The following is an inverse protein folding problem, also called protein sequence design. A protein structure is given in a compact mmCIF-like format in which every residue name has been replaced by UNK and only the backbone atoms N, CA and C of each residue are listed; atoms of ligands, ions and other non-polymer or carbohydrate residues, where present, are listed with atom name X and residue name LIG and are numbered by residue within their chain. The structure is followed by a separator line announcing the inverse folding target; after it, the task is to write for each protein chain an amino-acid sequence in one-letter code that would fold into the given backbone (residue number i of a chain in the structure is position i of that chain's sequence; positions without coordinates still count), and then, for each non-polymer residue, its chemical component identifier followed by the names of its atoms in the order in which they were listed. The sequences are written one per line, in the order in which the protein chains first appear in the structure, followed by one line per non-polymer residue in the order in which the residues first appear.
data_IF_060399074119
#
_entry.id   IF_060399074119
#
_cell.length_a   1.000
_cell.length_b   1.000
_cell.length_c   1.000
_cell.angle_alpha   90.00
_cell.angle_beta   90.00
_cell.angle_gamma   90.00
#
_symmetry.space_group_name_H-M   'P 1'
#
loop_
_entity.id
_entity.type
_entity.pdbx_description
1 polymer ?
#
# COMPACT_ATOMS: atom_id res chain seq x y z
N UNK A 1 -25.88 -10.94 2.51
CA UNK A 1 -25.45 -10.18 1.45
C UNK A 1 -24.20 -9.96 0.42
N UNK A 2 -24.30 -10.49 -0.43
CA UNK A 2 -22.98 -10.72 -1.71
C UNK A 2 -22.53 -8.88 -1.76
N UNK A 3 -20.88 -8.84 -0.90
CA UNK A 3 -20.76 -7.88 -1.05
C UNK A 3 -20.29 -7.82 -2.91
N UNK A 4 -20.85 -6.71 -3.18
CA UNK A 4 -20.96 -6.45 -4.65
C UNK A 4 -18.92 -6.02 -4.71
N UNK A 5 -18.58 -6.74 -5.82
CA UNK A 5 -17.33 -6.66 -6.20
C UNK A 5 -16.88 -5.44 -6.26
N UNK A 6 -16.30 -4.34 -5.64
CA UNK A 6 -15.77 -2.94 -5.92
C UNK A 6 -14.16 -3.34 -6.49
N UNK A 7 -13.85 -1.76 -7.18
CA UNK A 7 -12.51 -1.82 -7.41
C UNK A 7 -11.48 -2.38 -6.13
N UNK A 8 -11.59 -1.88 -4.72
CA UNK A 8 -10.86 -2.34 -4.02
C UNK A 8 -10.43 -3.53 -3.67
N UNK A 9 -12.04 -3.93 -3.28
CA UNK A 9 -11.83 -5.71 -3.20
C UNK A 9 -11.21 -6.15 -3.83
N UNK A 10 -11.40 -6.02 -5.21
CA UNK A 10 -10.42 -6.97 -6.27
C UNK A 10 -9.37 -6.69 -6.48
N UNK A 11 -8.64 -5.15 -6.06
CA UNK A 11 -7.35 -4.85 -6.13
C UNK A 11 -6.79 -5.44 -4.90
N UNK A 12 -7.66 -5.71 -3.62
CA UNK A 12 -6.76 -6.36 -2.20
C UNK A 12 -6.58 -7.93 -2.61
N UNK A 13 -7.34 -8.04 -3.77
CA UNK A 13 -7.32 -9.48 -3.90
C UNK A 13 -6.47 -10.02 -5.13
N UNK A 14 -5.74 -9.08 -5.42
CA UNK A 14 -5.05 -9.34 -6.97
C UNK A 14 -3.92 -8.95 -6.25
N UNK A 15 -3.67 -8.04 -5.29
CA UNK A 15 -2.53 -7.64 -4.29
C UNK A 15 -2.02 -9.07 -3.18
N UNK A 16 -3.45 -9.58 -2.78
CA UNK A 16 -2.75 -11.14 -1.98
C UNK A 16 -2.31 -12.36 -3.43
N UNK A 17 -2.80 -12.29 -4.23
CA UNK A 17 -2.77 -13.35 -4.69
C UNK A 17 -1.23 -13.32 -5.36
N UNK A 18 -0.76 -11.87 -5.91
CA UNK A 18 0.73 -11.66 -5.88
C UNK A 18 1.62 -11.56 -4.83
N UNK A 19 1.37 -11.36 -3.69
CA UNK A 19 2.06 -11.47 -2.49
C UNK A 19 2.39 -13.36 -2.63
N UNK A 20 1.34 -14.11 -2.41
CA UNK A 20 1.66 -15.61 -2.27
C UNK A 20 1.97 -16.51 -3.12
N UNK A 21 2.31 -16.11 -4.65
CA UNK A 21 2.20 -16.55 -6.03
C UNK A 21 3.32 -16.13 -6.87
N UNK A 22 3.24 -14.91 -6.47
CA UNK A 22 4.76 -13.87 -7.32
C UNK A 22 3.69 -13.84 -8.81
N UNK A 23 2.59 -13.79 -9.13
CA UNK A 23 1.94 -13.40 -10.51
C UNK A 23 1.03 -12.61 -10.15
N UNK A 24 1.10 -11.93 -10.97
CA UNK A 24 0.22 -10.05 -11.18
C UNK A 24 -0.65 -10.77 -12.33
N UNK A 25 -1.92 -11.28 -12.06
CA UNK A 25 -2.65 -11.44 -12.47
C UNK A 25 -4.19 -10.44 -12.51
N UNK A 26 -4.39 -9.84 -13.56
CA UNK A 26 -6.08 -8.81 -13.40
C UNK A 26 -7.24 -9.49 -14.26
N UNK A 27 -7.25 -10.78 -14.34
CA UNK A 27 -8.14 -11.48 -14.74
C UNK A 27 -9.83 -11.26 -14.19
N UNK A 28 -9.31 -10.84 -12.92
CA UNK A 28 -10.51 -10.96 -11.83
C UNK A 28 -11.45 -9.78 -12.19
N UNK A 29 -10.73 -8.18 -12.33
CA UNK A 29 -11.32 -7.32 -12.38
C UNK A 29 -11.97 -6.80 -14.25
N UNK A 30 -11.80 -8.40 -14.98
CA UNK A 30 -12.37 -8.34 -15.91
C UNK A 30 -13.79 -8.32 -15.98
N UNK A 31 -14.36 -8.51 -14.86
CA UNK A 31 -15.80 -8.45 -14.63
C UNK A 31 -16.38 -7.39 -14.15
N UNK A 32 -15.59 -6.40 -13.90
CA UNK A 32 -15.46 -4.92 -13.36
C UNK A 32 -15.81 -4.03 -15.07
N UNK A 33 -17.06 -2.71 -14.76
CA UNK A 33 -16.78 -1.61 -15.70
C UNK A 33 -15.08 -1.47 -15.97
N UNK A 34 -15.01 -0.35 -17.07
CA UNK A 34 -13.98 -0.06 -17.48
C UNK A 34 -13.60 0.86 -16.95
N UNK A 35 -13.91 1.81 -16.21
CA UNK A 35 -13.75 2.90 -15.27
C UNK A 35 -12.98 2.16 -14.21
N UNK A 36 -13.83 0.74 -13.63
CA UNK A 36 -13.54 0.09 -12.00
C UNK A 36 -12.30 -0.43 -12.55
N UNK A 37 -11.98 -1.29 -14.09
CA UNK A 37 -10.94 -1.96 -14.17
C UNK A 37 -9.87 -0.69 -14.33
N UNK A 38 -9.84 0.36 -14.74
CA UNK A 38 -8.65 1.47 -14.50
C UNK A 38 -8.17 1.67 -12.98
N UNK A 39 -9.30 1.82 -12.06
CA UNK A 39 -9.39 1.91 -10.56
C UNK A 39 -8.34 0.71 -10.17
N UNK A 40 -8.39 -0.06 -10.38
CA UNK A 40 -8.05 -1.51 -9.83
C UNK A 40 -6.73 -1.75 -10.42
N UNK A 41 -6.60 -1.13 -11.29
CA UNK A 41 -4.56 -1.04 -12.01
C UNK A 41 -3.84 -0.29 -11.20
N UNK A 42 -5.01 0.83 -10.96
CA UNK A 42 -4.28 2.55 -10.68
C UNK A 42 -3.83 1.52 -9.13
N UNK A 43 -4.75 1.32 -8.22
CA UNK A 43 -4.83 0.51 -6.88
C UNK A 43 -3.49 -0.32 -6.49
N UNK A 44 -3.58 -1.14 -7.43
CA UNK A 44 -2.34 -1.90 -7.74
C UNK A 44 -1.27 -1.90 -8.18
N UNK A 45 -0.69 -1.05 -8.70
CA UNK A 45 0.73 -0.55 -9.27
C UNK A 45 1.04 0.40 -8.30
N UNK A 46 0.22 1.44 -7.35
CA UNK A 46 0.48 2.47 -6.79
C UNK A 46 0.46 1.58 -5.35
N UNK A 47 0.26 0.82 -4.83
CA UNK A 47 0.50 0.03 -3.47
C UNK A 47 1.70 -0.64 -3.95
N UNK A 48 1.82 -1.68 -4.81
CA UNK A 48 3.05 -1.91 -5.20
C UNK A 48 4.16 -0.75 -5.55
N UNK A 49 4.40 -0.07 -5.75
CA UNK A 49 5.50 0.88 -6.38
C UNK A 49 5.57 2.18 -4.59
N UNK A 50 4.67 1.80 -3.66
CA UNK A 50 4.88 2.40 -2.67
C UNK A 50 4.98 1.51 -1.52
N UNK A 51 5.24 0.04 -1.60
CA UNK A 51 4.73 -0.62 -0.54
C UNK A 51 5.73 -0.54 0.69
N UNK A 52 7.01 -0.36 0.42
CA UNK A 52 7.92 -0.53 1.67
C UNK A 52 7.90 1.21 2.78
N UNK A 53 6.95 1.78 1.66
CA UNK A 53 6.96 2.99 2.81
C UNK A 53 5.63 2.80 3.39
N UNK A 54 4.51 1.68 2.66
CA UNK A 54 3.40 1.69 3.15
C UNK A 54 3.57 0.85 4.77
N UNK A 55 4.01 0.14 4.37
CA UNK A 55 4.65 -1.00 5.72
C UNK A 55 5.15 -0.22 6.34
N UNK A 56 6.41 0.58 6.90
CA UNK A 56 6.52 1.28 7.45
C UNK A 56 5.46 2.34 8.07
N UNK A 57 4.97 2.32 7.35
CA UNK A 57 3.60 3.79 8.10
C UNK A 57 2.70 2.46 8.81
N UNK A 58 2.27 1.61 8.41
CA UNK A 58 1.32 0.63 9.20
C UNK A 58 2.47 -0.04 10.78
N UNK A 59 3.33 -0.27 10.27
CA UNK A 59 4.20 -0.80 11.44
C UNK A 59 4.40 0.28 12.62
N UNK A 60 4.55 1.91 12.40
CA UNK A 60 4.40 2.68 13.19
C UNK A 60 3.21 3.15 14.28
N UNK A 61 2.02 2.42 13.96
CA UNK A 61 0.46 2.44 14.20
C UNK A 61 0.08 1.39 14.48
N UNK A 62 0.55 0.33 14.52
CA UNK A 62 0.28 -1.28 14.52
C UNK A 62 1.17 -1.42 16.06
N UNK A 63 0.67 -2.51 16.92
CA UNK A 63 1.37 -3.33 17.94
C UNK A 63 1.51 -4.97 17.38
N UNK A 64 1.56 -5.38 15.96
CA UNK A 64 2.09 -6.25 15.44
C UNK A 64 2.41 -5.38 14.43
N UNK A 65 3.76 -6.37 14.18
CA UNK A 65 4.83 -5.90 12.79
C UNK A 65 4.03 -6.25 11.44
N UNK A 66 4.31 -6.08 10.45
CA UNK A 66 3.55 -6.10 9.11
C UNK A 66 4.20 -7.19 8.81
N UNK A 67 5.10 -7.97 8.91
CA UNK A 67 5.90 -8.85 8.78
C UNK A 67 5.64 -10.49 9.33
N UNK A 68 4.48 -10.31 10.51
CA UNK A 68 3.96 -11.17 11.40
C UNK A 68 2.44 -11.06 11.12
N UNK A 69 1.87 -10.20 10.10
CA UNK A 69 0.45 -10.44 9.56
C UNK A 69 0.21 -11.20 7.92
N UNK A 70 -0.49 -11.50 7.72
CA UNK A 70 -1.07 -12.64 7.18
C UNK A 70 -1.39 -11.84 6.03
N UNK A 71 -0.82 -12.11 4.56
CA UNK A 71 -0.94 -11.57 3.59
C UNK A 71 -2.15 -10.42 3.30
N UNK A 72 -3.68 -11.13 3.39
CA UNK A 72 -4.42 -10.78 3.50
C UNK A 72 -4.61 -9.43 4.21
N UNK A 73 -4.56 -9.32 5.56
CA UNK A 73 -4.53 -8.57 6.25
C UNK A 73 -3.77 -7.26 5.82
N UNK A 74 -2.52 -7.41 5.34
CA UNK A 74 -1.54 -6.24 5.42
C UNK A 74 -1.90 -5.62 3.87
N UNK A 75 -2.45 -6.69 2.77
CA UNK A 75 -3.12 -5.77 1.65
C UNK A 75 -4.19 -5.22 1.94
N UNK A 76 -5.21 -4.83 2.54
CA UNK A 76 -6.01 -4.55 3.22
C UNK A 76 -5.77 -3.14 3.80
N UNK A 77 -4.82 -3.56 5.08
CA UNK A 77 -4.09 -1.95 5.56
C UNK A 77 -3.36 -1.21 4.45
N UNK A 78 -2.42 -2.08 3.25
CA UNK A 78 -1.89 -0.90 2.65
C UNK A 78 -2.54 -0.36 1.36
N UNK A 79 -4.19 -0.79 1.56
CA UNK A 79 -5.27 -0.48 0.61
C UNK A 79 -5.60 1.08 1.29
N UNK A 80 -5.93 1.07 2.67
CA UNK A 80 -6.42 2.01 3.51
C UNK A 80 -5.56 3.25 3.82
N UNK A 81 -4.41 2.77 3.85
CA UNK A 81 -3.52 3.46 3.98
C UNK A 81 -3.06 4.60 3.05
N UNK A 82 -2.58 3.91 1.81
CA UNK A 82 -2.79 4.16 0.07
C UNK A 82 -3.78 5.47 0.26
N UNK A 83 -5.30 5.53 0.21
CA UNK A 83 -6.34 5.87 0.13
C UNK A 83 -6.13 6.98 1.45
N UNK A 84 -5.74 6.77 2.57
CA UNK A 84 -5.54 7.99 3.70
C UNK A 84 -4.41 9.43 2.80
N UNK A 85 -3.26 9.04 2.49
CA UNK A 85 -2.13 9.42 2.45
C UNK A 85 -1.94 9.71 1.16
N UNK A 86 -2.19 9.20 -0.23
CA UNK A 86 -1.97 9.10 -1.25
C UNK A 86 -3.19 9.62 -2.63
N UNK A 87 -4.63 9.72 -1.87
CA UNK A 87 -5.94 9.78 -2.51
C UNK A 87 -6.99 11.00 -2.29
N UNK A 88 -6.68 12.32 -2.56
CA UNK A 88 -7.33 13.08 -2.25
C UNK A 88 -8.27 12.97 -2.73
N UNK A 89 -8.89 12.55 -3.63
CA UNK A 89 -10.32 12.46 -3.82
C UNK A 89 -11.37 11.60 -2.79
N UNK A 90 -10.47 10.78 -2.08
CA UNK A 90 -11.01 9.64 -0.67
C UNK A 90 -11.11 10.08 0.51
N UNK A 91 -12.15 10.76 1.10
CA UNK A 91 -12.12 11.30 2.23
C UNK A 91 -11.70 10.08 3.42
N UNK A 92 -10.98 10.18 4.31
CA UNK A 92 -10.44 9.66 5.53
C UNK A 92 -11.42 8.20 6.38
N UNK A 93 -12.38 8.65 6.13
CA UNK A 93 -13.65 7.73 6.81
C UNK A 93 -14.10 7.01 5.78
N UNK A 94 -14.44 7.53 4.50
CA UNK A 94 -14.45 6.17 3.73
C UNK A 94 -13.45 5.08 3.43
N UNK A 95 -12.35 5.82 3.56
CA UNK A 95 -11.22 4.68 3.20
C UNK A 95 -10.90 3.54 4.75
N UNK A 96 -11.29 4.34 5.77
CA UNK A 96 -11.56 3.84 6.39
C UNK A 96 -12.20 2.69 6.76
N UNK A 97 -14.01 2.55 6.09
CA UNK A 97 -15.19 1.98 6.56
C UNK A 97 -15.18 1.02 5.26
N UNK A 98 -14.74 1.40 3.95
CA UNK A 98 -14.63 0.55 3.10
C UNK A 98 -13.03 -0.55 3.74
N UNK A 99 -11.85 -0.17 3.90
CA UNK A 99 -10.91 -1.36 4.15
C UNK A 99 -11.22 -2.27 5.80
N UNK A 100 -12.28 -1.70 6.04
CA UNK A 100 -12.89 -2.38 7.55
C UNK A 100 -14.45 -3.32 7.02
N UNK A 101 -14.81 -2.58 6.27
CA UNK A 101 -15.94 -4.12 5.85
C UNK A 101 -14.99 -4.78 5.12
N UNK A 102 -14.03 -5.05 4.14
CA UNK A 102 -13.81 -6.06 3.38
C UNK A 102 -12.83 -6.83 4.37
N UNK A 103 -12.16 -5.99 5.68
CA UNK A 103 -11.48 -6.94 6.90
C UNK A 103 -12.69 -7.57 7.35
N UNK A 104 -13.52 -7.41 7.58
CA UNK A 104 -14.73 -7.97 8.42
C UNK A 104 -15.40 -9.26 7.43
N UNK A 105 -15.63 -8.96 6.07
CA UNK A 105 -15.81 -9.91 5.05
C UNK A 105 -15.12 -11.31 4.87
N UNK A 106 -13.92 -10.83 4.82
CA UNK A 106 -12.74 -11.63 4.56
C UNK A 106 -12.01 -12.44 5.68
N UNK A 107 -12.06 -11.87 6.75
CA UNK A 107 -11.50 -12.58 7.29
C UNK A 107 -11.81 -12.27 9.34
N UNK A 108 -13.34 -11.72 9.27
CA UNK A 108 -14.32 -11.62 10.36
C UNK A 108 -14.13 -10.86 11.29
N UNK A 109 -15.33 -10.31 12.08
CA UNK A 109 -15.18 -8.94 12.97
C UNK A 109 -14.29 -8.69 13.78
N UNK A 110 -13.18 -9.78 14.47
CA UNK A 110 -11.92 -9.30 15.13
C UNK A 110 -11.10 -8.50 14.80
N UNK A 111 -10.48 -8.99 13.03
CA UNK A 111 -9.70 -8.27 12.17
C UNK A 111 -10.66 -6.75 11.82
N UNK A 112 -11.64 -7.13 11.10
CA UNK A 112 -11.94 -5.66 10.98
C UNK A 112 -11.83 -4.43 12.02
N UNK A 113 -12.05 -4.48 13.80
CA UNK A 113 -11.76 -4.15 14.34
C UNK A 113 -10.24 -3.56 14.87
N UNK A 114 -9.51 -4.81 14.31
CA UNK A 114 -8.23 -4.44 14.47
C UNK A 114 -7.95 -3.07 13.20
N UNK A 115 -8.00 -3.45 12.37
CA UNK A 115 -8.02 -2.66 10.75
C UNK A 115 -8.39 -1.46 11.12
N UNK A 116 -9.66 -1.27 12.10
CA UNK A 116 -10.11 0.08 12.37
C UNK A 116 -9.38 0.73 12.76
N UNK A 117 -9.15 0.09 13.94
CA UNK A 117 -8.04 0.92 15.20
C UNK A 117 -6.47 1.22 14.31
N UNK A 118 -5.75 0.27 13.71
CA UNK A 118 -5.09 0.83 13.07
C UNK A 118 -5.08 2.08 12.42
N UNK A 119 -6.24 2.00 11.77
CA UNK A 119 -6.00 3.00 10.71
C UNK A 119 -7.15 4.32 11.36
N UNK A 120 -7.21 4.32 12.39
CA UNK A 120 -8.01 5.53 13.15
C UNK A 120 -6.86 5.79 13.98
N UNK A 121 -5.48 5.11 14.28
CA UNK A 121 -4.58 5.81 14.86
C UNK A 121 -3.86 6.62 13.81
N UNK A 122 -3.43 5.95 12.84
CA UNK A 122 -2.64 6.92 11.34
C UNK A 122 -3.28 8.00 11.58
N UNK A 123 -4.85 7.72 11.11
CA UNK A 123 -5.85 9.32 11.00
C UNK A 123 -5.28 9.99 12.02
N UNK A 124 -5.30 10.17 13.20
CA UNK A 124 -4.77 11.27 14.05
C UNK A 124 -3.83 11.96 14.07
N UNK A 125 -2.83 11.41 13.33
CA UNK A 125 -1.39 11.77 12.78
C UNK A 125 -1.38 12.41 11.29
N UNK A 126 -2.22 12.06 10.89
CA UNK A 126 -2.42 12.37 9.16
C UNK A 126 -1.72 13.51 8.75
N UNK A 127 -1.37 14.62 9.62
CA UNK A 127 -0.87 16.06 8.99
C UNK A 127 0.39 15.83 9.94
N UNK A 128 0.92 14.39 10.07
CA UNK A 128 1.95 14.84 11.16
C UNK A 128 2.48 13.18 11.06
N UNK A 129 2.18 12.78 9.31
CA UNK A 129 3.22 11.03 9.64
C UNK A 129 4.34 11.32 9.95
N UNK A 130 5.08 10.00 10.76
CA UNK A 130 6.63 9.96 10.82
C UNK A 130 6.90 9.35 9.83
N UNK A 131 8.59 10.39 9.84
CA UNK A 131 9.27 9.75 8.62
C UNK A 131 10.34 8.84 9.01
N UNK A 132 10.49 7.87 7.95
CA UNK A 132 11.65 6.63 8.21
C UNK A 132 12.80 7.72 8.35
N UNK A 133 13.80 6.66 9.55
CA UNK A 133 14.65 7.13 10.59
C UNK A 133 15.23 6.30 10.85
N UNK A 134 16.47 5.86 10.24
CA UNK A 134 17.07 5.03 10.07
C UNK A 134 18.45 5.44 10.05
N UNK A 135 19.56 4.62 11.33
CA UNK A 135 20.66 4.71 11.07
C UNK A 135 21.82 4.49 10.05
N UNK A 136 21.22 3.12 9.40
CA UNK A 136 21.67 2.63 7.73
C UNK A 136 20.82 3.23 6.59
N UNK A 137 21.79 4.29 6.02
CA UNK A 137 21.14 5.16 5.24
C UNK A 137 20.97 4.40 3.69
N UNK A 138 21.58 3.56 3.62
CA UNK A 138 20.69 3.03 2.54
C UNK A 138 19.41 2.29 2.65
N UNK A 139 19.24 1.34 3.95
CA UNK A 139 17.38 1.24 4.59
C UNK A 139 16.50 2.29 4.70
N UNK A 140 17.31 3.83 5.00
CA UNK A 140 16.47 4.90 5.00
C UNK A 140 15.98 5.04 3.45
N UNK A 141 17.54 5.03 2.40
CA UNK A 141 16.48 5.42 1.14
C UNK A 141 15.39 4.54 0.69
N UNK A 142 15.84 3.07 1.33
CA UNK A 142 14.94 1.97 0.25
C UNK A 142 13.44 1.95 0.70
N UNK A 143 12.77 2.33 1.86
CA UNK A 143 11.88 3.04 2.55
C UNK A 143 11.21 3.97 2.11
N UNK A 144 11.99 5.19 2.24
CA UNK A 144 11.48 6.37 2.06
C UNK A 144 10.91 6.39 0.37
N UNK A 145 11.97 5.74 -0.43
CA UNK A 145 11.15 5.86 -2.40
C UNK A 145 10.30 4.33 -2.23
N UNK A 146 10.48 3.54 -1.47
CA UNK A 146 9.92 2.47 -1.65
C UNK A 146 10.36 1.03 -3.04
N UNK A 147 12.02 1.40 -2.60
CA UNK A 147 12.81 0.62 -3.48
C UNK A 147 13.44 -0.99 -2.71
N UNK A 148 13.86 -1.67 -3.53
CA UNK A 148 14.93 -2.65 -2.94
C UNK A 148 16.29 -2.33 -2.47
N UNK A 149 16.48 -2.46 -1.32
CA UNK A 149 18.12 -1.88 -0.80
C UNK A 149 19.22 -2.18 -1.88
N UNK A 150 19.10 -3.69 -2.72
CA UNK A 150 20.01 -3.48 -3.79
C UNK A 150 19.99 -2.74 -4.95
N UNK A 151 18.91 -2.54 -4.89
CA UNK A 151 18.79 -1.60 -5.83
C UNK A 151 19.23 -0.15 -5.82
N UNK A 152 18.94 0.61 -4.62
CA UNK A 152 19.33 1.90 -4.51
C UNK A 152 20.84 1.58 -4.26
N UNK A 153 21.72 0.91 -3.77
CA UNK A 153 22.79 0.48 -3.42
C UNK A 153 23.42 0.44 -4.97
N UNK A 154 23.13 -0.45 -5.81
CA UNK A 154 23.31 -0.19 -7.30
C UNK A 154 23.34 1.12 -7.90
N UNK A 155 22.48 1.98 -7.31
CA UNK A 155 22.49 2.88 -8.45
C UNK A 155 22.98 4.01 -7.74
N UNK A 156 23.16 4.41 -6.46
CA UNK A 156 24.08 4.71 -5.93
C UNK A 156 25.30 4.93 -6.12
N UNK A 157 25.87 3.45 -6.29
CA UNK A 157 27.32 3.11 -6.43
C UNK A 157 27.55 3.91 -8.13
N UNK A 158 26.69 3.38 -9.20
CA UNK A 158 26.98 3.68 -10.10
C UNK A 158 26.78 5.05 -10.89
N UNK A 159 25.49 5.43 -10.28
CA UNK A 159 25.34 7.23 -10.86
C UNK A 159 25.68 8.50 -9.69
N UNK A 160 25.98 8.20 -8.55
CA UNK A 160 25.83 8.94 -7.11
C UNK A 160 24.72 9.62 -7.07
N UNK A 161 24.82 9.92 -5.61
CA UNK A 161 23.57 9.42 -4.36
C UNK A 161 22.56 10.65 -5.25
N UNK A 162 22.94 12.04 -5.74
CA UNK A 162 21.58 13.18 -6.10
C UNK A 162 20.97 12.45 -7.35
N UNK A 163 21.76 11.78 -8.40
CA UNK A 163 20.85 11.44 -9.77
C UNK A 163 20.24 9.87 -9.57
N UNK A 164 20.90 9.25 -8.41
CA UNK A 164 19.87 8.11 -7.77
C UNK A 164 18.95 8.38 -7.00
N UNK A 165 18.78 9.26 -6.31
CA UNK A 165 16.94 9.64 -5.41
C UNK A 165 16.56 10.23 -6.59
N UNK A 166 17.13 11.74 -7.67
CA UNK A 166 16.10 11.52 -8.95
C UNK A 166 15.66 10.83 -9.47
N UNK A 167 16.50 9.52 -9.79
CA UNK A 167 15.62 8.24 -10.61
C UNK A 167 14.67 7.68 -10.05
N UNK A 168 14.46 7.55 -8.76
CA UNK A 168 13.91 7.32 -7.82
C UNK A 168 12.86 7.87 -7.68
N UNK A 169 12.64 9.52 -7.39
CA UNK A 169 11.73 10.06 -7.67
C UNK A 169 10.35 9.93 -8.77
N UNK A 170 11.77 9.70 -10.07
CA UNK A 170 10.80 9.38 -11.63
C UNK A 170 10.07 8.53 -11.36
N UNK A 171 10.45 6.88 -11.18
CA UNK A 171 10.04 5.97 -10.73
C UNK A 171 8.79 6.33 -9.89
N UNK A 172 8.69 6.60 -8.91
CA UNK A 172 7.33 6.54 -8.43
C UNK A 172 6.28 7.43 -9.10
N UNK A 173 6.98 8.30 -10.29
CA UNK A 173 5.86 9.33 -10.05
C UNK A 173 4.88 8.41 -11.75
N UNK A 174 3.69 9.03 -11.43
CA UNK A 174 2.49 8.10 -12.78
C UNK A 174 3.57 8.49 -14.13
N UNK A 175 3.84 7.40 -14.81
CA UNK A 175 3.82 7.79 -16.59
C UNK A 175 2.43 8.81 -16.98
N UNK A 176 3.47 9.93 -17.65
CA UNK A 176 2.81 10.84 -18.60
C UNK A 176 2.70 9.98 -19.96
N UNK A 177 1.68 9.41 -20.76
CA UNK A 177 1.43 9.02 -21.63
C UNK A 177 1.25 10.03 -22.70
#
# INVERSE_FOLDING_TARGET
MDTEATARSISVEILIDFEDNGVLDYSRANKLESRDRAEVREYVQNILRRRSYLDFLIDQFSNVKIDEMKSSLKNILRLGVYDMVFMDSTPDYAAINESVEIAKYSLGSRTGDLTNAILRNLQRDIDNLPKPNFEDRTKLVATTFSHPEWLVKRWTERFGEREAFKLMQANNKRPSY
#
